data_IF_531783551979
#
_entry.id   IF_531783551979
#
_cell.length_a   1.000
_cell.length_b   1.000
_cell.length_c   1.000
_cell.angle_alpha   90.00
_cell.angle_beta   90.00
_cell.angle_gamma   90.00
#
_symmetry.space_group_name_H-M   'P 1'
#
loop_
_entity.id
_entity.type
_entity.pdbx_description
1 polymer ?
#
# COMPACT_ATOMS: atom_id res chain seq x y z
N UNK A 1 -36.51 -18.18 20.37
CA UNK A 1 -36.23 -18.31 18.46
C UNK A 1 -34.60 -17.64 18.96
N UNK A 2 -33.65 -18.36 18.52
CA UNK A 2 -32.38 -18.12 18.40
C UNK A 2 -31.97 -17.78 17.35
N UNK A 3 -31.45 -16.61 17.37
CA UNK A 3 -31.23 -15.27 15.98
C UNK A 3 -29.51 -16.29 16.06
N UNK A 4 -29.63 -16.86 15.72
CA UNK A 4 -27.94 -17.24 15.50
C UNK A 4 -27.37 -16.35 14.51
N UNK A 5 -26.23 -15.43 14.67
CA UNK A 5 -25.65 -14.24 14.63
C UNK A 5 -24.87 -15.42 12.84
N UNK A 6 -25.24 -15.48 12.00
CA UNK A 6 -24.41 -15.82 11.06
C UNK A 6 -22.94 -14.99 11.22
N UNK A 7 -22.35 -16.07 11.34
CA UNK A 7 -20.64 -15.83 11.44
C UNK A 7 -20.57 -15.15 9.70
N UNK A 8 -19.99 -14.02 10.13
CA UNK A 8 -19.83 -12.71 8.64
C UNK A 8 -18.63 -13.99 7.56
N UNK A 9 -18.64 -15.09 6.88
CA UNK A 9 -17.87 -15.67 6.29
C UNK A 9 -17.17 -14.95 5.38
N UNK A 10 -15.80 -14.96 5.23
CA UNK A 10 -14.40 -14.56 4.50
C UNK A 10 -15.06 -14.33 2.78
N UNK A 11 -14.93 -13.75 2.32
CA UNK A 11 -15.33 -13.80 0.53
C UNK A 11 -14.55 -13.94 -0.29
N UNK A 12 -13.30 -15.08 -0.26
CA UNK A 12 -12.09 -14.85 -1.04
C UNK A 12 -12.28 -15.13 -2.18
N UNK A 13 -13.76 -15.24 -3.19
CA UNK A 13 -13.41 -14.63 -4.67
C UNK A 13 -13.70 -13.14 -4.64
N UNK A 14 -13.97 -12.64 -4.02
CA UNK A 14 -14.04 -10.64 -4.00
C UNK A 14 -12.70 -10.52 -3.41
N UNK A 15 -12.02 -10.56 -2.53
CA UNK A 15 -10.93 -10.68 -1.82
C UNK A 15 -9.97 -11.22 -2.97
N UNK A 16 -10.02 -12.29 -3.81
CA UNK A 16 -8.66 -12.74 -4.74
C UNK A 16 -9.12 -11.55 -5.88
N UNK A 17 -10.44 -11.34 -6.71
CA UNK A 17 -10.72 -10.34 -7.35
C UNK A 17 -10.14 -9.21 -7.35
N UNK A 18 -10.27 -8.64 -6.11
CA UNK A 18 -9.24 -6.94 -5.45
C UNK A 18 -7.60 -7.31 -5.83
N UNK A 19 -7.21 -7.94 -5.24
CA UNK A 19 -5.95 -8.83 -5.15
C UNK A 19 -5.53 -8.93 -6.32
N UNK A 20 -5.80 -9.70 -7.65
CA UNK A 20 -5.58 -10.05 -9.02
C UNK A 20 -5.60 -8.16 -9.64
N UNK A 21 -6.88 -7.78 -9.21
CA UNK A 21 -7.02 -6.05 -10.02
C UNK A 21 -5.76 -4.98 -9.87
N UNK A 22 -5.18 -5.23 -8.16
CA UNK A 22 -4.39 -4.67 -7.60
C UNK A 22 -2.80 -5.44 -8.30
N UNK A 23 -2.65 -6.39 -8.69
CA UNK A 23 -1.48 -7.03 -9.48
C UNK A 23 -1.65 -6.48 -10.55
N UNK A 24 -2.10 -6.27 -11.25
CA UNK A 24 -2.81 -5.72 -12.89
C UNK A 24 -2.24 -4.43 -12.50
N UNK A 25 -2.79 -3.55 -11.78
CA UNK A 25 -2.65 -1.60 -11.24
C UNK A 25 -1.14 -1.86 -10.60
N UNK A 26 -0.84 -2.10 -9.99
CA UNK A 26 0.45 -1.73 -9.40
C UNK A 26 1.65 -2.94 -10.08
N UNK A 27 1.28 -3.46 -11.29
CA UNK A 27 2.47 -4.02 -12.16
C UNK A 27 2.53 -2.70 -13.39
N UNK A 28 1.42 -2.29 -13.77
CA UNK A 28 1.42 -0.85 -14.87
C UNK A 28 2.20 -0.18 -14.01
N UNK A 29 1.63 0.37 -12.94
CA UNK A 29 2.59 1.62 -12.16
C UNK A 29 4.07 1.09 -11.97
N UNK A 30 4.64 -0.04 -11.77
CA UNK A 30 6.01 -0.47 -11.64
C UNK A 30 6.84 0.12 -12.98
N UNK A 31 6.26 -0.21 -13.91
CA UNK A 31 6.64 -0.28 -15.56
C UNK A 31 7.11 1.34 -15.85
N UNK A 32 6.44 2.45 -15.21
CA UNK A 32 6.90 3.90 -15.07
C UNK A 32 8.39 3.88 -14.45
N UNK A 33 8.71 3.14 -13.61
CA UNK A 33 9.48 3.39 -12.67
C UNK A 33 10.73 2.76 -13.38
N UNK A 34 10.56 0.97 -13.73
CA UNK A 34 11.28 0.62 -14.34
C UNK A 34 12.10 1.00 -15.92
N UNK A 35 11.23 1.86 -16.32
CA UNK A 35 11.88 2.21 -17.43
C UNK A 35 12.90 3.55 -17.62
N UNK A 36 12.75 3.86 -16.49
CA UNK A 36 13.62 5.27 -15.81
C UNK A 36 14.93 5.21 -16.83
N UNK A 37 15.57 4.45 -16.67
CA UNK A 37 17.10 4.36 -17.57
C UNK A 37 16.66 4.54 -18.90
N UNK A 38 15.97 4.19 -19.35
CA UNK A 38 15.80 3.88 -20.75
C UNK A 38 15.33 5.40 -20.75
N UNK A 39 14.06 6.30 -20.22
CA UNK A 39 13.68 7.54 -20.26
C UNK A 39 14.71 8.40 -19.90
N UNK A 40 15.63 8.35 -19.26
CA UNK A 40 16.85 9.22 -18.94
C UNK A 40 17.84 9.29 -20.02
N UNK A 41 18.03 7.73 -20.84
CA UNK A 41 18.70 8.07 -22.21
C UNK A 41 18.29 9.18 -23.01
N UNK A 42 17.03 8.40 -23.15
CA UNK A 42 16.09 9.06 -24.35
C UNK A 42 15.81 10.42 -24.17
N UNK A 43 15.49 10.93 -23.54
CA UNK A 43 15.45 13.06 -22.88
C UNK A 43 16.64 13.50 -22.47
N UNK A 44 17.60 12.72 -22.23
CA UNK A 44 18.52 13.31 -21.74
C UNK A 44 18.43 13.81 -19.85
N UNK A 45 17.50 13.21 -19.19
CA UNK A 45 17.17 13.68 -17.56
C UNK A 45 18.27 13.34 -17.02
N UNK A 46 18.66 14.70 -15.86
CA UNK A 46 18.78 14.39 -14.73
C UNK A 46 18.31 13.63 -13.45
N UNK A 47 18.74 12.52 -12.71
CA UNK A 47 18.28 12.41 -11.53
C UNK A 47 16.88 12.91 -10.98
N UNK A 48 17.28 14.77 -10.57
CA UNK A 48 15.82 15.44 -10.44
C UNK A 48 14.94 15.16 -11.05
N UNK A 49 15.13 15.19 -12.42
CA UNK A 49 13.71 14.90 -13.32
C UNK A 49 13.38 13.97 -13.41
N UNK A 50 14.36 12.47 -13.10
CA UNK A 50 13.46 11.30 -12.48
C UNK A 50 12.54 11.26 -11.39
N UNK A 51 13.42 11.99 -10.51
CA UNK A 51 12.68 12.18 -9.27
C UNK A 51 11.05 13.14 -9.53
N UNK A 52 11.16 13.99 -10.23
CA UNK A 52 10.13 14.69 -10.80
C UNK A 52 8.90 14.03 -11.02
N UNK A 53 9.10 13.08 -12.22
CA UNK A 53 8.24 11.74 -12.15
C UNK A 53 7.89 11.26 -11.62
N UNK A 54 8.68 10.74 -10.47
CA UNK A 54 7.91 9.72 -9.47
C UNK A 54 7.39 10.70 -8.54
N UNK A 55 7.88 12.17 -8.03
CA UNK A 55 6.99 13.03 -7.25
C UNK A 55 5.45 13.39 -8.14
N UNK A 56 5.21 13.61 -8.87
CA UNK A 56 4.11 13.94 -9.89
C UNK A 56 3.11 12.81 -9.87
N UNK A 57 3.83 11.32 -10.57
CA UNK A 57 2.76 10.13 -10.30
C UNK A 57 2.03 10.24 -8.92
N UNK A 58 3.30 10.31 -7.59
CA UNK A 58 2.63 10.03 -6.47
C UNK A 58 2.08 11.10 -5.93
N UNK A 59 2.45 12.41 -5.85
CA UNK A 59 1.74 13.37 -5.52
C UNK A 59 -0.30 13.30 -6.15
N UNK A 60 -0.25 13.09 -7.40
CA UNK A 60 -1.50 12.58 -8.23
C UNK A 60 -1.94 11.70 -7.67
N UNK A 61 -1.54 10.49 -6.83
CA UNK A 61 -2.07 9.35 -6.36
C UNK A 61 -2.35 9.80 -4.90
N UNK A 62 -1.55 10.75 -4.69
CA UNK A 62 -1.81 11.00 -2.51
C UNK A 62 -3.10 11.53 -2.48
N UNK A 63 -3.01 13.32 -2.64
CA UNK A 63 -3.40 14.55 -2.46
C UNK A 63 -5.01 13.74 -2.48
N UNK A 64 -5.43 13.29 -3.25
CA UNK A 64 -7.19 13.05 -3.47
C UNK A 64 -7.64 11.53 -2.38
N UNK A 65 -6.51 10.53 -2.14
CA UNK A 65 -7.01 9.60 -1.59
C UNK A 65 -7.54 10.03 -0.09
N UNK A 66 -7.31 10.82 0.99
CA UNK A 66 -7.92 11.10 1.92
C UNK A 66 -9.51 11.62 1.69
N UNK A 67 -9.28 12.53 0.44
CA UNK A 67 -11.11 12.94 0.32
C UNK A 67 -11.79 12.15 -0.38
N UNK A 68 -11.57 11.41 -1.09
CA UNK A 68 -12.09 10.32 -1.94
C UNK A 68 -12.95 9.21 -1.07
N UNK A 69 -11.74 8.82 -0.11
CA UNK A 69 -12.28 7.63 1.24
C UNK A 69 -12.99 8.55 2.12
N UNK A 70 -12.95 10.23 2.16
CA UNK A 70 -14.29 10.39 3.13
C UNK A 70 -15.29 10.84 2.32
N UNK A 71 -15.52 10.85 1.26
CA UNK A 71 -16.76 10.92 0.11
C UNK A 71 -17.26 9.58 0.19
N UNK A 72 -16.58 8.86 -0.02
CA UNK A 72 -16.86 7.29 -0.76
C UNK A 72 -17.39 6.51 0.52
N UNK A 73 -17.25 7.08 1.60
CA UNK A 73 -17.53 6.37 3.12
C UNK A 73 -19.19 6.77 3.45
N UNK A 74 -19.01 8.33 2.99
CA UNK A 74 -20.35 8.57 2.57
C UNK A 74 -21.90 8.25 2.21
N UNK A 75 -20.96 8.56 0.29
CA UNK A 75 -21.83 8.05 -0.48
C UNK A 75 -21.02 7.10 -1.16
N UNK A 76 -21.46 5.67 -0.99
CA UNK A 76 -20.67 4.35 -1.70
C UNK A 76 -20.76 4.36 -3.43
N UNK A 77 -19.87 4.55 -3.69
CA UNK A 77 -19.59 4.30 -5.24
C UNK A 77 -18.99 3.32 -5.93
N UNK A 78 -19.88 2.33 -6.06
CA UNK A 78 -19.76 1.12 -6.18
C UNK A 78 -18.66 0.73 -7.75
N UNK A 79 -18.48 1.39 -8.97
CA UNK A 79 -18.11 1.48 -10.12
C UNK A 79 -16.60 2.42 -9.64
N UNK A 80 -16.16 2.94 -9.02
CA UNK A 80 -15.15 3.88 -8.67
C UNK A 80 -14.02 3.43 -9.63
N UNK A 81 -13.40 1.97 -8.94
CA UNK A 81 -12.70 1.17 -9.30
C UNK A 81 -12.50 1.14 -10.64
N UNK A 82 -13.35 1.21 -11.38
CA UNK A 82 -13.43 0.70 -12.51
C UNK A 82 -12.79 2.13 -13.68
N UNK A 83 -13.41 3.34 -13.08
CA UNK A 83 -13.14 4.16 -13.43
C UNK A 83 -11.60 5.02 -12.87
N UNK A 84 -11.23 4.53 -12.10
CA UNK A 84 -9.44 5.24 -11.58
C UNK A 84 -8.79 4.09 -12.46
N UNK A 85 -9.33 2.74 -12.96
CA UNK A 85 -8.84 2.40 -13.68
C UNK A 85 -8.32 2.73 -15.21
N UNK A 86 -9.76 3.32 -15.66
CA UNK A 86 -9.80 4.11 -16.29
C UNK A 86 -8.72 4.85 -17.01
N UNK A 87 -8.40 5.82 -16.31
CA UNK A 87 -7.32 7.20 -15.81
C UNK A 87 -5.94 6.31 -15.88
N UNK A 88 -5.75 4.94 -15.39
CA UNK A 88 -4.51 4.40 -15.49
C UNK A 88 -4.36 3.52 -17.05
N UNK A 89 -5.16 3.35 -17.69
CA UNK A 89 -4.94 3.10 -19.14
C UNK A 89 -4.92 3.92 -19.75
N UNK A 90 -5.62 5.16 -19.47
CA UNK A 90 -5.55 6.43 -20.89
C UNK A 90 -3.72 6.75 -20.42
N UNK A 91 -3.26 7.46 -19.13
CA UNK A 91 -1.95 7.50 -18.31
C UNK A 91 -1.12 6.32 -19.44
N UNK A 92 -1.61 4.90 -19.65
CA UNK A 92 -0.67 3.78 -19.88
C UNK A 92 -0.48 4.09 -21.45
N UNK A 93 -1.43 4.22 -22.35
CA UNK A 93 -1.51 5.03 -23.79
C UNK A 93 -0.33 5.93 -24.13
N UNK A 94 -0.59 6.90 -23.03
CA UNK A 94 0.12 8.33 -23.44
C UNK A 94 1.18 8.20 -23.03
N UNK A 95 1.49 7.01 -22.13
CA UNK A 95 3.42 6.74 -21.89
C UNK A 95 3.89 6.42 -23.15
N UNK A 96 3.28 5.28 -23.37
CA UNK A 96 3.48 4.99 -24.49
C UNK A 96 4.54 5.66 -25.95
N UNK A 97 3.65 6.36 -25.85
CA UNK A 97 3.40 7.15 -26.83
C UNK A 97 4.24 9.04 -26.77
N UNK A 98 4.34 9.01 -26.10
CA UNK A 98 5.29 10.15 -25.09
C UNK A 98 6.37 10.67 -26.04
N UNK A 99 6.34 11.63 -26.51
CA UNK A 99 7.34 12.08 -27.79
C UNK A 99 8.69 13.08 -26.92
N UNK A 100 8.01 13.20 -25.60
CA UNK A 100 9.14 14.13 -24.68
C UNK A 100 8.39 14.48 -23.22
N UNK A 101 9.25 15.05 -22.37
CA UNK A 101 9.53 14.70 -21.04
C UNK A 101 7.93 15.55 -20.05
N UNK A 102 7.40 16.50 -20.84
CA UNK A 102 5.85 16.72 -20.56
C UNK A 102 5.00 15.95 -20.17
N UNK A 103 4.96 15.30 -21.74
CA UNK A 103 3.89 14.09 -22.07
C UNK A 103 4.35 13.02 -21.02
N UNK A 104 5.95 12.44 -20.92
CA UNK A 104 5.89 11.61 -19.45
C UNK A 104 5.06 12.00 -18.19
N UNK A 105 4.97 13.40 -17.86
CA UNK A 105 4.63 13.84 -16.78
C UNK A 105 2.87 13.90 -16.58
N UNK A 106 2.30 14.40 -18.04
CA UNK A 106 1.35 13.37 -18.18
C UNK A 106 0.89 12.10 -18.04
N UNK A 107 1.48 11.71 -18.35
CA UNK A 107 0.86 9.93 -18.42
C UNK A 107 1.12 9.77 -16.70
N UNK A 108 2.07 10.52 -15.76
CA UNK A 108 2.28 9.83 -14.59
C UNK A 108 1.38 10.01 -13.59
N UNK A 109 0.86 11.90 -14.18
CA UNK A 109 -0.48 12.63 -13.54
C UNK A 109 -1.67 11.57 -13.70
N UNK A 110 -1.66 11.25 -14.85
CA UNK A 110 -3.25 10.33 -15.28
C UNK A 110 -3.16 8.77 -14.59
N UNK A 111 -2.09 8.41 -14.50
CA UNK A 111 -1.74 6.78 -13.68
C UNK A 111 -2.09 6.96 -12.75
N UNK A 112 -1.24 8.04 -11.73
CA UNK A 112 -1.23 8.41 -10.43
C UNK A 112 -3.02 8.92 -9.93
N UNK A 113 -3.32 9.90 -10.58
CA UNK A 113 -4.90 10.07 -10.50
C UNK A 113 -5.83 9.09 -10.10
N UNK A 114 -5.98 7.87 -11.17
CA UNK A 114 -6.38 6.21 -11.24
C UNK A 114 -6.00 5.58 -9.64
N UNK A 115 -4.90 5.82 -9.53
CA UNK A 115 -4.55 5.07 -8.45
C UNK A 115 -5.19 5.76 -6.52
N UNK A 116 -5.38 7.25 -7.18
CA UNK A 116 -5.90 7.86 -5.64
C UNK A 116 -7.13 7.12 -5.41
N UNK A 117 -8.00 6.82 -6.84
CA UNK A 117 -9.56 5.89 -6.08
C UNK A 117 -8.75 4.67 -5.65
N UNK A 118 -8.17 4.14 -6.61
CA UNK A 118 -8.15 2.70 -6.18
C UNK A 118 -7.65 2.00 -4.92
N UNK A 119 -6.69 2.88 -4.30
CA UNK A 119 -6.20 1.96 -2.63
C UNK A 119 -7.23 2.41 -1.42
N UNK A 120 -7.90 3.53 -1.41
CA UNK A 120 -9.09 3.52 -0.28
C UNK A 120 -10.19 2.78 -0.53
N UNK A 121 -10.73 2.44 -1.75
CA UNK A 121 -11.60 2.06 -1.99
C UNK A 121 -11.47 0.36 -2.07
N UNK A 122 -10.17 0.04 -2.58
CA UNK A 122 -10.17 -1.25 -2.93
C UNK A 122 -9.82 -1.89 -0.99
N UNK A 123 -9.47 -1.16 -0.58
CA UNK A 123 -8.89 -1.43 1.11
C UNK A 123 -10.82 -1.55 1.90
N UNK A 124 -11.15 -0.74 1.76
CA UNK A 124 -12.96 -0.59 1.78
C UNK A 124 -13.51 -2.00 1.92
N UNK A 125 -13.27 -2.35 0.45
CA UNK A 125 -13.99 -3.89 -0.06
C UNK A 125 -13.15 -4.82 0.31
N UNK A 126 -12.27 -5.20 0.60
CA UNK A 126 -11.31 -5.90 1.31
C UNK A 126 -11.67 -5.72 2.81
N UNK A 127 -12.01 -4.61 3.59
CA UNK A 127 -12.52 -4.79 4.93
C UNK A 127 -13.89 -5.35 4.88
N UNK A 128 -15.07 -4.86 4.16
CA UNK A 128 -16.55 -5.58 4.09
C UNK A 128 -16.41 -6.78 3.27
N UNK A 129 -15.51 -7.91 2.60
CA UNK A 129 -15.15 -9.15 2.42
C UNK A 129 -14.16 -9.99 3.60
N UNK A 130 -13.84 -9.18 4.24
CA UNK A 130 -13.04 -9.99 5.50
C UNK A 130 -13.37 -10.79 5.96
N UNK A 131 -15.27 -11.19 6.68
CA UNK A 131 -15.50 -11.92 7.78
C UNK A 131 -14.91 -11.64 8.80
N UNK A 132 -14.46 -10.62 9.51
CA UNK A 132 -13.97 -10.43 10.95
C UNK A 132 -12.54 -10.89 10.99
N UNK A 133 -11.38 -11.40 9.53
CA UNK A 133 -10.15 -11.67 9.33
C UNK A 133 -10.00 -10.07 8.67
N UNK A 134 -10.04 -9.15 9.52
CA UNK A 134 -9.18 -7.69 8.90
C UNK A 134 -7.97 -8.22 8.10
N UNK A 135 -6.85 -8.25 9.40
CA UNK A 135 -5.18 -8.32 8.96
C UNK A 135 -5.24 -9.44 7.60
N UNK A 136 -5.98 -10.56 7.33
CA UNK A 136 -5.59 -11.17 6.05
C UNK A 136 -6.08 -10.88 5.33
N UNK A 137 -7.61 -9.88 5.10
CA UNK A 137 -8.11 -9.83 3.92
C UNK A 137 -7.33 -8.44 3.64
N UNK A 138 -6.21 -7.69 4.57
CA UNK A 138 -5.46 -6.73 4.13
C UNK A 138 -4.24 -6.73 3.19
N UNK A 139 -4.02 -8.37 3.73
CA UNK A 139 -2.42 -8.78 3.45
C UNK A 139 -3.09 -9.07 1.65
N UNK A 140 -4.04 -9.93 1.93
CA UNK A 140 -4.20 -10.84 0.66
C UNK A 140 -4.19 -9.29 -0.74
N UNK A 141 -5.04 -8.36 -0.21
CA UNK A 141 -4.83 -7.52 -0.80
C UNK A 141 -3.54 -6.28 -1.35
N UNK A 142 -2.63 -6.25 -0.30
CA UNK A 142 -1.45 -6.11 -0.54
C UNK A 142 -0.63 -6.59 -1.13
N UNK A 143 -0.63 -7.86 -1.14
CA UNK A 143 0.22 -9.14 -1.65
C UNK A 143 -0.10 -9.18 -3.33
N UNK A 144 -1.21 -8.88 -3.38
CA UNK A 144 -1.91 -8.54 -5.15
C UNK A 144 -0.94 -7.13 -5.29
N UNK A 145 -0.79 -6.19 -4.86
CA UNK A 145 -0.02 -4.96 -5.24
C UNK A 145 1.66 -5.04 -5.42
N UNK A 146 2.32 -5.87 -4.44
CA UNK A 146 3.48 -5.93 -4.25
C UNK A 146 4.17 -7.10 -5.12
N UNK A 147 2.93 -8.24 -5.25
CA UNK A 147 3.33 -8.97 -6.72
C UNK A 147 3.20 -7.88 -7.82
N UNK A 148 2.09 -7.54 -7.95
CA UNK A 148 2.75 -6.84 -9.71
C UNK A 148 3.68 -5.80 -9.52
N UNK A 149 3.69 -4.81 -8.44
CA UNK A 149 5.28 -4.16 -8.89
C UNK A 149 6.41 -5.14 -8.66
N UNK A 150 6.85 -5.93 -8.42
CA UNK A 150 7.64 -6.85 -8.54
C UNK A 150 8.00 -7.33 -10.16
N UNK A 151 6.88 -7.62 -10.70
CA UNK A 151 6.47 -7.87 -12.34
C UNK A 151 7.25 -6.51 -13.13
N UNK A 152 7.04 -5.34 -12.72
CA UNK A 152 7.38 -4.74 -13.17
C UNK A 152 8.98 -4.52 -14.01
N UNK A 153 9.74 -4.79 -13.11
CA UNK A 153 11.56 -4.48 -13.49
C UNK A 153 11.49 -5.85 -14.51
N UNK A 154 11.11 -7.07 -14.42
CA UNK A 154 11.09 -7.99 -15.09
C UNK A 154 10.73 -7.84 -16.97
N UNK A 155 9.00 -7.30 -16.84
CA UNK A 155 8.53 -6.99 -18.13
C UNK A 155 9.74 -5.79 -18.72
N UNK A 156 9.81 -4.68 -18.03
CA UNK A 156 10.63 -4.34 -18.46
C UNK A 156 12.67 -4.45 -18.78
N UNK A 157 12.83 -4.85 -18.31
CA UNK A 157 14.11 -6.20 -18.91
C UNK A 157 14.17 -6.97 -19.99
N UNK A 158 13.03 -7.94 -20.08
CA UNK A 158 12.81 -8.82 -21.15
C UNK A 158 11.70 -8.02 -22.43
N UNK A 159 10.58 -7.52 -21.84
CA UNK A 159 9.76 -6.85 -22.97
C UNK A 159 9.56 -5.55 -23.27
N UNK A 160 9.95 -4.37 -22.06
CA UNK A 160 10.31 -3.01 -23.00
C UNK A 160 11.66 -2.65 -23.43
N UNK A 161 12.72 -3.37 -23.04
CA UNK A 161 13.92 -2.51 -22.93
C UNK A 161 14.22 -2.60 -24.63
N UNK A 162 13.71 -3.93 -24.78
CA UNK A 162 14.52 -4.74 -26.20
C UNK A 162 13.50 -3.91 -27.22
N UNK A 163 12.52 -4.03 -26.73
CA UNK A 163 11.19 -3.54 -28.27
C UNK A 163 10.87 -2.22 -28.63
N UNK A 164 11.42 -1.55 -27.45
CA UNK A 164 11.33 0.01 -27.06
C UNK A 164 10.05 1.12 -26.60
N UNK A 165 9.65 1.90 -26.04
CA UNK A 165 8.42 2.54 -25.26
C UNK A 165 7.39 2.29 -26.09
N UNK A 166 7.12 2.18 -27.22
CA UNK A 166 5.74 1.62 -27.56
C UNK A 166 5.10 0.95 -27.23
N UNK A 167 6.12 -0.59 -26.99
CA UNK A 167 5.72 -1.55 -26.14
C UNK A 167 4.68 -1.78 -24.84
N UNK A 168 4.52 -0.64 -24.49
CA UNK A 168 4.27 -0.20 -23.40
C UNK A 168 2.78 0.24 -23.39
N UNK A 169 2.18 0.10 -24.79
CA UNK A 169 0.58 0.18 -25.33
C UNK A 169 -0.11 -1.23 -24.97
N UNK A 170 0.62 -2.11 -25.24
CA UNK A 170 0.05 -4.18 -24.61
C UNK A 170 -0.10 -4.12 -23.15
N UNK A 171 -0.01 -3.19 -22.71
CA UNK A 171 -0.32 -3.20 -21.29
C UNK A 171 -1.90 -2.75 -21.06
N UNK A 172 -2.32 -1.70 -22.08
CA UNK A 172 -3.45 -1.16 -22.05
C UNK A 172 -4.47 -2.27 -22.03
N UNK A 173 -3.88 -3.61 -22.12
CA UNK A 173 -4.80 -4.88 -21.87
C UNK A 173 -5.18 -5.16 -20.91
N UNK A 174 -3.79 -5.15 -20.32
CA UNK A 174 -4.25 -5.49 -18.75
C UNK A 174 -4.90 -4.41 -18.24
N UNK A 175 -4.98 -2.99 -17.97
CA UNK A 175 -5.82 -2.33 -17.54
C UNK A 175 -7.65 -2.71 -18.01
N UNK A 176 -8.03 -2.85 -19.08
CA UNK A 176 -9.13 -3.25 -19.85
C UNK A 176 -9.53 -4.56 -19.29
N UNK A 177 -8.48 -5.79 -18.71
CA UNK A 177 -9.29 -6.62 -18.34
C UNK A 177 -9.06 -6.19 -16.86
N UNK A 178 -8.40 -5.75 -16.12
CA UNK A 178 -8.78 -4.84 -14.45
C UNK A 178 -9.83 -4.42 -14.51
N UNK A 179 -10.42 -3.25 -15.70
CA UNK A 179 -11.92 -2.93 -15.42
C UNK A 179 -13.01 -3.92 -15.56
N UNK A 180 -13.11 -4.85 -16.49
CA UNK A 180 -14.09 -5.76 -16.44
C UNK A 180 -14.05 -6.41 -15.08
N UNK A 181 -13.25 -6.78 -14.45
CA UNK A 181 -12.91 -7.72 -13.24
C UNK A 181 -13.66 -6.49 -11.94
N UNK A 182 -13.35 -5.70 -11.83
CA UNK A 182 -13.71 -4.28 -10.79
C UNK A 182 -15.00 -4.13 -11.23
N UNK A 183 -15.59 -4.07 -12.64
CA UNK A 183 -16.70 -3.50 -12.89
C UNK A 183 -17.50 -5.06 -11.93
N UNK A 184 -17.86 -6.34 -12.33
CA UNK A 184 -17.85 -7.71 -11.37
C UNK A 184 -18.12 -7.17 -9.73
N UNK A 185 -16.75 -6.69 -9.53
CA UNK A 185 -16.53 -6.28 -7.92
C UNK A 185 -17.79 -5.67 -7.69
N UNK A 186 -17.77 -4.18 -8.50
CA UNK A 186 -18.77 -3.05 -7.95
C UNK A 186 -19.83 -3.63 -8.50
N UNK A 187 -20.42 -4.29 -9.35
CA UNK A 187 -21.78 -5.11 -8.76
C UNK A 187 -22.33 -5.82 -7.82
N UNK A 188 -21.23 -6.45 -6.92
CA UNK A 188 -21.22 -7.39 -5.48
C UNK A 188 -21.45 -6.20 -4.78
N UNK A 189 -20.68 -5.48 -4.56
CA UNK A 189 -20.82 -4.00 -3.42
C UNK A 189 -22.16 -3.34 -4.10
N UNK A 190 -22.29 -3.26 -4.82
CA UNK A 190 -24.32 -2.39 -5.23
C UNK A 190 -24.86 -3.15 -4.39
N UNK A 191 -25.44 -4.56 -4.75
CA UNK A 191 -26.22 -5.19 -4.32
C UNK A 191 -25.92 -5.52 -2.65
N UNK A 192 -24.62 -5.50 -2.35
CA UNK A 192 -24.61 -5.80 -0.84
C UNK A 192 -24.83 -4.57 0.10
N UNK A 193 -24.71 -3.14 -0.74
CA UNK A 193 -25.38 -2.40 -0.47
C UNK A 193 -26.51 -1.71 0.21
N UNK A 194 -27.34 -1.87 -1.12
CA UNK A 194 -28.59 -2.53 -1.48
C UNK A 194 -29.48 -3.32 -0.09
N UNK A 195 -28.53 -4.49 0.65
CA UNK A 195 -29.43 -5.67 1.25
C UNK A 195 -28.97 -4.99 2.14
N UNK A 196 -27.53 -4.08 2.84
CA UNK A 196 -27.47 -3.38 4.14
C UNK A 196 -28.45 -2.20 4.21
N UNK A 197 -28.82 -1.64 3.31
CA UNK A 197 -29.63 -0.40 3.82
C UNK A 197 -30.80 -0.46 3.51
N UNK A 198 -31.33 -2.05 3.25
CA UNK A 198 -33.18 -2.78 3.63
C UNK A 198 -32.62 -3.38 5.25
N UNK A 199 -31.52 -3.80 5.73
CA UNK A 199 -31.16 -4.04 6.78
C UNK A 199 -31.55 -2.75 7.83
N UNK A 200 -32.39 -3.04 9.28
CA UNK A 200 -32.42 -2.42 10.50
C UNK A 200 -30.86 -1.29 10.35
N UNK A 201 -30.94 0.17 10.40
CA UNK A 201 -30.30 0.98 10.97
C UNK A 201 -28.72 0.43 11.82
N UNK A 202 -28.19 0.20 11.15
CA UNK A 202 -27.03 -0.39 12.63
C UNK A 202 -26.74 0.26 13.01
N UNK A 203 -26.46 0.27 14.72
CA UNK A 203 -26.10 1.50 15.53
C UNK A 203 -24.87 2.26 14.84
N UNK A 204 -24.44 3.52 15.22
CA UNK A 204 -24.00 4.54 14.86
C UNK A 204 -22.42 3.30 16.03
N UNK A 205 -21.62 3.38 14.39
CA UNK A 205 -20.51 2.83 14.73
C UNK A 205 -20.02 2.90 16.53
N UNK A 206 -19.51 2.37 17.46
CA UNK A 206 -19.27 2.67 18.75
C UNK A 206 -18.22 3.60 19.08
N UNK A 207 -17.91 4.43 20.32
CA UNK A 207 -16.68 4.67 20.65
C UNK A 207 -15.28 3.69 20.48
N UNK A 208 -14.25 4.57 20.02
CA UNK A 208 -13.29 3.45 19.68
C UNK A 208 -12.67 3.20 20.48
N UNK A 209 -11.55 2.35 20.69
CA UNK A 209 -11.18 1.11 21.92
C UNK A 209 -9.87 2.18 22.79
N UNK A 210 -9.79 3.80 22.29
CA UNK A 210 -9.22 4.37 22.95
C UNK A 210 -10.08 5.84 23.06
N UNK A 211 -8.91 6.42 23.92
CA UNK A 211 -9.42 8.58 24.05
C UNK A 211 -9.21 8.96 22.48
N UNK A 212 -10.17 10.03 22.34
CA UNK A 212 -9.43 10.81 20.88
C UNK A 212 -8.45 11.34 20.73
N UNK A 213 -8.06 11.38 21.98
CA UNK A 213 -6.61 11.92 22.16
C UNK A 213 -5.44 10.63 21.95
N UNK A 214 -5.87 9.83 22.51
CA UNK A 214 -4.87 8.86 22.25
C UNK A 214 -4.54 8.02 20.98
N UNK A 215 -5.75 8.20 20.13
CA UNK A 215 -5.87 7.86 18.48
C UNK A 215 -5.41 8.92 18.03
N UNK A 216 -5.26 10.23 18.02
CA UNK A 216 -4.40 10.94 17.52
C UNK A 216 -3.07 11.23 17.39
N UNK A 217 -2.75 10.95 18.66
CA UNK A 217 -1.04 10.27 19.06
C UNK A 217 -0.82 9.45 18.51
N UNK A 218 -1.78 8.45 18.04
CA UNK A 218 -1.27 6.48 17.49
C UNK A 218 -1.29 6.76 16.11
N UNK A 219 -2.05 7.98 15.57
CA UNK A 219 -2.03 8.56 14.04
C UNK A 219 -0.65 8.65 13.60
N UNK A 220 -0.43 9.86 14.52
CA UNK A 220 0.92 10.67 14.67
C UNK A 220 2.49 9.81 14.64
N UNK A 221 2.42 8.75 15.35
CA UNK A 221 3.33 7.82 15.86
C UNK A 221 3.06 6.77 14.67
N UNK A 222 2.17 6.38 13.72
CA UNK A 222 1.73 5.75 12.30
C UNK A 222 2.39 6.65 11.52
N UNK A 223 2.30 7.85 11.20
CA UNK A 223 2.69 8.93 10.22
C UNK A 223 4.05 8.77 9.93
N UNK A 224 5.02 9.13 11.33
CA UNK A 224 6.65 8.76 11.36
C UNK A 224 6.94 7.49 10.95
N UNK A 225 6.56 6.40 11.39
CA UNK A 225 6.54 5.06 10.88
C UNK A 225 6.64 4.94 9.38
N UNK A 226 5.37 5.32 8.59
CA UNK A 226 4.92 5.54 7.52
C UNK A 226 6.34 5.96 6.73
N UNK A 227 6.66 7.41 6.85
CA UNK A 227 7.75 8.42 6.57
C UNK A 227 8.86 7.40 6.83
N UNK A 228 9.29 7.28 7.67
CA UNK A 228 10.30 5.93 7.71
C UNK A 228 10.88 5.10 6.66
N UNK A 229 9.55 4.67 6.53
CA UNK A 229 9.90 3.35 5.72
C UNK A 229 9.45 3.46 4.09
N UNK A 230 8.29 4.63 3.48
CA UNK A 230 8.24 4.70 1.77
C UNK A 230 8.99 5.70 1.95
N UNK A 231 9.96 6.65 2.57
CA UNK A 231 11.19 7.76 2.28
C UNK A 231 12.37 6.64 2.09
N UNK A 232 12.62 5.15 2.94
CA UNK A 232 13.47 4.13 2.73
C UNK A 232 13.04 3.49 1.08
N UNK A 233 11.62 3.06 0.73
CA UNK A 233 11.39 2.39 -0.25
C UNK A 233 11.33 3.23 -1.27
N UNK A 234 11.50 4.48 -1.54
CA UNK A 234 11.38 5.40 -2.35
C UNK A 234 12.75 5.29 -2.89
N UNK A 235 14.07 5.74 -2.14
CA UNK A 235 15.08 5.58 -2.62
C UNK A 235 15.67 4.13 -2.97
N UNK A 236 15.02 2.52 -2.93
CA UNK A 236 15.05 1.35 -3.75
C UNK A 236 14.07 1.57 -4.84
N UNK A 237 13.11 2.27 -4.72
CA UNK A 237 12.09 2.23 -6.37
C UNK A 237 12.43 2.97 -7.24
N UNK A 238 13.05 4.37 -6.82
CA UNK A 238 13.69 5.20 -7.69
C UNK A 238 15.07 5.16 -8.05
N UNK A 239 16.16 4.70 -7.29
CA UNK A 239 17.13 4.95 -7.37
C UNK A 239 18.59 3.54 -7.43
N UNK A 240 17.86 2.24 -6.98
CA UNK A 240 18.69 1.17 -6.66
C UNK A 240 19.31 0.47 -8.20
N UNK A 241 18.78 0.41 -9.05
CA UNK A 241 19.10 -0.22 -10.38
C UNK A 241 20.47 1.16 -10.90
N UNK A 242 19.84 2.47 -10.46
CA UNK A 242 21.42 3.53 -11.14
C UNK A 242 22.42 3.02 -9.84
N UNK A 243 22.06 2.81 -8.29
CA UNK A 243 23.44 2.16 -7.50
C UNK A 243 23.95 1.13 -7.68
N UNK A 244 23.35 0.32 -8.58
CA UNK A 244 24.03 -1.20 -8.78
C UNK A 244 24.58 -1.20 -10.00
N UNK A 245 24.03 -0.42 -10.83
CA UNK A 245 25.01 0.14 -12.07
C UNK A 245 26.16 0.99 -11.61
N UNK A 246 26.32 1.94 -10.99
CA UNK A 246 27.47 2.77 -10.55
C UNK A 246 28.64 1.49 -9.88
N UNK A 247 27.70 1.35 -9.00
CA UNK A 247 28.82 0.92 -7.64
C UNK A 247 29.62 -0.75 -7.93
N UNK A 248 28.67 -1.55 -8.96
CA UNK A 248 29.02 -2.60 -9.21
C UNK A 248 29.08 -2.86 -10.77
N UNK A 249 28.85 -2.38 -11.58
CA UNK A 249 28.83 -2.21 -13.40
C UNK A 249 27.98 -3.10 -13.60
N UNK A 250 27.04 -3.42 -13.13
CA UNK A 250 25.69 -4.01 -13.33
C UNK A 250 25.80 -3.48 -15.25
N UNK A 251 24.91 -4.56 -15.70
CA UNK A 251 24.26 -4.47 -16.82
C UNK A 251 22.84 -3.68 -16.56
N UNK A 252 22.03 -3.10 -17.25
CA UNK A 252 20.46 -2.81 -16.66
C UNK A 252 20.18 -3.84 -16.68
N UNK A 253 19.68 -4.91 -17.40
CA UNK A 253 19.43 -6.15 -17.16
C UNK A 253 19.64 -6.78 -16.08
N UNK A 254 21.20 -6.55 -15.29
CA UNK A 254 21.04 -7.48 -14.01
C UNK A 254 20.63 -6.87 -12.82
N UNK A 255 20.93 -5.60 -13.08
CA UNK A 255 20.18 -4.12 -12.20
C UNK A 255 18.69 -4.50 -11.65
N UNK A 256 17.97 -5.01 -12.86
CA UNK A 256 16.95 -5.42 -12.88
C UNK A 256 16.25 -6.12 -12.08
N UNK A 257 16.77 -7.18 -12.39
CA UNK A 257 16.64 -8.63 -11.74
C UNK A 257 17.14 -8.19 -10.32
N UNK A 258 17.80 -7.36 -9.54
CA UNK A 258 18.28 -7.21 -8.12
C UNK A 258 16.79 -6.13 -7.74
N UNK A 259 16.68 -5.59 -8.18
CA UNK A 259 15.15 -4.78 -8.52
C UNK A 259 14.19 -5.90 -7.93
N UNK A 260 13.52 -6.99 -8.82
CA UNK A 260 12.93 -7.50 -8.68
C UNK A 260 12.84 -8.39 -7.26
N UNK A 261 14.78 -8.88 -7.04
CA UNK A 261 14.55 -9.81 -5.88
C UNK A 261 13.82 -8.91 -4.30
N UNK A 262 14.58 -7.93 -4.33
CA UNK A 262 13.75 -7.09 -3.34
C UNK A 262 12.41 -6.91 -3.44
N UNK A 263 11.42 -6.38 -4.53
CA UNK A 263 10.06 -6.47 -4.52
C UNK A 263 9.58 -7.52 -4.55
N UNK A 264 10.12 -8.90 -4.90
CA UNK A 264 9.53 -9.98 -4.82
C UNK A 264 9.34 -10.72 -3.18
N UNK A 265 10.51 -10.04 -2.37
CA UNK A 265 10.72 -10.65 -0.83
C UNK A 265 9.64 -9.58 -0.62
N UNK A 266 9.62 -7.72 -0.86
CA UNK A 266 7.91 -7.39 0.02
C UNK A 266 6.92 -8.07 -0.20
N UNK A 267 6.44 -9.00 -1.34
CA UNK A 267 5.38 -9.44 -1.14
C UNK A 267 5.28 -10.59 -0.89
N UNK A 268 6.35 -11.81 -0.36
CA UNK A 268 6.41 -12.55 0.77
C UNK A 268 5.91 -11.99 1.57
N UNK A 269 6.80 -10.53 2.46
CA UNK A 269 6.90 -10.29 3.40
C UNK A 269 5.63 -9.71 3.76
N UNK A 270 4.84 -9.13 3.00
CA UNK A 270 3.52 -8.34 2.89
C UNK A 270 2.28 -9.98 3.35
N UNK A 271 2.67 -11.06 2.72
CA UNK A 271 1.66 -12.23 2.70
C UNK A 271 1.74 -13.10 3.96
N UNK A 272 2.48 -12.40 5.07
CA UNK A 272 2.35 -12.85 6.51
C UNK A 272 2.51 -11.84 7.34
N UNK A 273 2.66 -10.54 7.11
CA UNK A 273 2.57 -9.58 8.58
C UNK A 273 0.79 -9.70 8.54
N UNK A 274 0.36 -9.61 7.62
CA UNK A 274 -1.38 -9.49 8.23
C UNK A 274 -1.85 -10.64 9.34
N UNK A 275 -1.64 -12.01 8.92
CA UNK A 275 -1.79 -13.14 9.34
C UNK A 275 -1.09 -13.44 10.93
N UNK A 276 0.22 -12.56 10.40
CA UNK A 276 0.89 -12.68 12.19
C UNK A 276 0.57 -11.84 12.93
N UNK A 277 0.21 -10.60 12.37
CA UNK A 277 -1.10 -9.63 13.37
C UNK A 277 -1.60 -9.42 14.02
N UNK A 278 -2.84 -10.43 12.94
CA UNK A 278 -3.42 -10.91 14.12
C UNK A 278 -3.83 -11.82 15.22
N UNK A 279 -2.99 -12.51 15.26
CA UNK A 279 -2.41 -13.69 16.15
C UNK A 279 -2.37 -13.40 17.36
N UNK A 280 -0.43 -12.56 17.43
CA UNK A 280 0.43 -11.86 17.99
C UNK A 280 0.22 -10.61 18.17
N UNK A 281 -0.33 -9.98 17.82
CA UNK A 281 -0.87 -8.25 18.04
C UNK A 281 0.11 -7.33 17.08
N UNK A 282 -0.80 -6.63 16.21
CA UNK A 282 0.01 -5.46 15.33
C UNK A 282 0.88 -4.54 15.73
N UNK A 283 0.74 -4.04 17.04
CA UNK A 283 2.01 -3.29 17.31
C UNK A 283 3.42 -4.05 17.33
N UNK A 284 3.29 -5.65 17.94
CA UNK A 284 4.48 -6.08 17.70
C UNK A 284 4.92 -6.27 15.89
N UNK A 285 4.17 -6.94 15.39
CA UNK A 285 4.56 -6.53 13.92
C UNK A 285 5.34 -5.38 13.37
N UNK A 286 4.58 -4.30 13.73
CA UNK A 286 4.98 -2.91 13.61
C UNK A 286 6.80 -2.71 13.85
N UNK A 287 6.46 -2.69 15.51
CA UNK A 287 7.85 -2.78 16.27
C UNK A 287 8.62 -3.54 15.41
N UNK A 288 8.80 -4.76 14.87
CA UNK A 288 9.78 -5.96 14.59
C UNK A 288 10.04 -5.57 13.02
N UNK A 289 9.18 -5.05 12.42
CA UNK A 289 9.14 -4.67 11.07
C UNK A 289 10.24 -3.64 10.65
N UNK A 290 9.68 -2.53 11.28
CA UNK A 290 10.14 -1.32 11.05
C UNK A 290 11.92 -1.30 11.76
N UNK A 291 11.85 -1.54 12.88
CA UNK A 291 12.94 -1.30 13.52
C UNK A 291 14.11 -2.86 13.29
N UNK A 292 13.54 -3.43 13.34
CA UNK A 292 13.89 -4.97 13.12
C UNK A 292 15.21 -5.03 11.97
N UNK A 293 14.48 -3.70 10.68
CA UNK A 293 15.34 -4.04 9.19
C UNK A 293 16.26 -3.44 9.55
N UNK A 294 17.00 -2.40 10.85
CA UNK A 294 17.92 -1.04 10.50
C UNK A 294 19.05 -1.97 10.03
N UNK A 295 19.15 -2.96 11.03
CA UNK A 295 20.92 -3.92 10.99
C UNK A 295 21.24 -3.99 9.76
N UNK A 296 19.95 -4.12 9.04
CA UNK A 296 20.47 -4.93 7.33
C UNK A 296 20.61 -3.81 6.31
N UNK A 297 19.84 -2.93 6.78
CA UNK A 297 19.87 -1.04 5.99
C UNK A 297 20.78 -0.62 6.16
N UNK A 298 21.54 -0.60 7.55
CA UNK A 298 22.71 0.04 7.75
C UNK A 298 24.08 -0.99 6.84
N UNK A 299 23.95 -2.00 6.95
CA UNK A 299 25.19 -2.59 5.98
C UNK A 299 25.22 -2.76 4.71
N UNK A 300 23.54 -2.73 3.88
CA UNK A 300 23.45 -2.63 2.84
C UNK A 300 24.55 -1.33 2.01
N UNK A 301 25.05 -0.26 1.98
CA UNK A 301 25.73 0.37 1.65
C UNK A 301 27.26 -0.50 1.44
N UNK A 302 27.61 -0.66 2.17
CA UNK A 302 29.24 -1.03 2.35
C UNK A 302 28.81 -3.26 2.02
N UNK A 303 28.21 -3.59 1.58
CA UNK A 303 27.97 -4.74 1.17
C UNK A 303 28.68 -4.68 -0.17
N UNK A 304 29.06 -6.17 -0.43
CA UNK A 304 29.28 -6.84 -1.84
C UNK A 304 28.49 -6.92 -2.65
N UNK A 305 28.38 -7.11 -3.77
CA UNK A 305 27.39 -7.65 -5.11
C UNK A 305 26.25 -9.00 -3.98
N UNK A 306 26.82 -9.78 -3.77
CA UNK A 306 26.15 -11.14 -3.25
C UNK A 306 25.53 -10.80 -1.85
N UNK A 307 25.82 -10.18 -0.57
CA UNK A 307 25.43 -9.75 0.15
C UNK A 307 24.40 -8.37 -0.57
N UNK A 308 24.66 -7.61 -0.97
CA UNK A 308 23.72 -6.81 -1.29
C UNK A 308 22.22 -7.38 -1.91
N UNK A 309 22.35 -8.59 -2.78
CA UNK A 309 21.10 -8.94 -3.35
C UNK A 309 20.57 -9.73 -1.81
N UNK A 310 21.13 -10.28 -0.91
CA UNK A 310 20.78 -11.13 0.40
C UNK A 310 19.97 -10.05 1.29
N UNK A 311 20.93 -8.66 1.50
CA UNK A 311 20.69 -8.22 2.39
C UNK A 311 19.25 -7.23 1.61
N UNK A 312 19.11 -7.13 0.60
CA UNK A 312 17.88 -6.27 -0.42
C UNK A 312 16.64 -7.30 -0.34
N UNK A 313 16.74 -8.98 -0.61
CA UNK A 313 15.94 -9.68 -0.19
C UNK A 313 15.61 -9.44 1.42
N UNK A 314 16.21 -9.37 2.63
CA UNK A 314 16.07 -9.68 4.04
C UNK A 314 15.24 -7.84 4.38
N UNK A 315 15.37 -7.23 3.88
CA UNK A 315 14.90 -5.72 3.83
C UNK A 315 13.76 -5.70 3.52
N UNK A 316 13.15 -6.48 2.01
CA UNK A 316 11.90 -6.36 1.41
C UNK A 316 10.97 -7.06 2.48
N UNK A 317 11.57 -8.32 2.49
CA UNK A 317 10.62 -9.12 3.35
C UNK A 317 10.35 -8.61 5.01
N UNK A 318 11.27 -8.07 5.72
CA UNK A 318 10.88 -7.83 6.67
C UNK A 318 10.29 -6.10 6.74
N UNK A 319 10.60 -5.35 5.87
CA UNK A 319 9.97 -4.08 5.82
C UNK A 319 8.45 -4.11 5.16
N UNK A 320 8.28 -5.08 4.61
CA UNK A 320 7.14 -5.07 3.97
C UNK A 320 5.67 -5.68 4.55
N UNK A 321 6.07 -6.49 5.78
CA UNK A 321 5.49 -7.29 7.47
C UNK A 321 4.29 -5.96 7.65
N UNK A 322 5.10 -4.87 8.03
CA UNK A 322 4.52 -3.65 8.79
C UNK A 322 3.11 -3.36 8.20
N UNK A 323 3.16 -3.01 6.89
CA UNK A 323 1.88 -1.90 6.28
C UNK A 323 0.50 -2.47 6.23
N UNK A 324 0.36 -3.48 6.02
CA UNK A 324 -1.17 -4.65 6.45
C UNK A 324 -1.38 -4.05 8.00
N UNK A 325 -0.93 -4.42 8.60
CA UNK A 325 -1.16 -3.99 9.95
C UNK A 325 -0.79 -2.99 10.78
N UNK A 326 -0.17 -2.00 10.19
CA UNK A 326 -0.38 -0.55 10.70
C UNK A 326 -1.82 0.30 9.42
N UNK A 327 -2.05 -0.79 8.39
CA UNK A 327 -3.66 0.06 8.05
C UNK A 327 -4.47 -0.71 8.97
N UNK A 328 -4.35 -1.57 9.39
CA UNK A 328 -5.38 -2.11 10.14
C UNK A 328 -6.10 -2.02 11.42
N UNK A 329 -4.68 -1.55 12.38
CA UNK A 329 -4.48 -0.67 13.19
C UNK A 329 -5.05 0.44 13.16
N UNK A 330 -4.69 1.11 12.49
CA UNK A 330 -5.29 2.78 12.23
C UNK A 330 -6.94 2.79 11.71
N UNK A 331 -7.54 1.66 11.16
CA UNK A 331 -8.59 1.87 11.18
C UNK A 331 -9.81 1.56 12.07
N UNK A 332 -8.69 0.44 13.37
CA UNK A 332 -9.32 -0.27 14.12
C UNK A 332 -9.20 0.86 15.44
N UNK A 333 -8.21 2.27 15.88
CA UNK A 333 -8.68 3.40 16.36
C UNK A 333 -9.48 4.38 15.85
N UNK A 334 -9.95 4.27 14.48
CA UNK A 334 -10.60 5.37 14.04
C UNK A 334 -12.30 4.10 13.21
N UNK A 335 -13.22 3.98 14.36
CA UNK A 335 -14.33 2.99 13.76
C UNK A 335 -15.20 4.03 13.09
N UNK A 336 -15.35 3.24 12.00
CA UNK A 336 -16.75 3.73 10.92
C UNK A 336 -16.41 4.79 9.92
N UNK A 337 -15.03 4.86 9.91
CA UNK A 337 -14.04 5.85 8.71
C UNK A 337 -13.25 5.14 7.79
N UNK A 338 -13.08 4.26 7.88
CA UNK A 338 -12.95 2.26 6.77
C UNK A 338 -11.88 3.30 6.17
N UNK A 339 -12.37 3.83 4.69
CA UNK A 339 -11.73 4.47 3.69
C UNK A 339 -10.96 5.64 3.72
N UNK A 340 -11.55 6.70 4.44
CA UNK A 340 -10.42 7.84 5.34
C UNK A 340 -9.31 7.90 5.89
N UNK A 341 -9.23 6.49 6.65
CA UNK A 341 -8.53 6.26 7.33
C UNK A 341 -7.54 5.29 6.53
N UNK A 342 -7.83 4.82 5.56
CA UNK A 342 -7.11 3.74 4.66
C UNK A 342 -6.41 4.83 3.51
N UNK A 343 -7.39 5.83 2.78
CA UNK A 343 -7.07 6.77 2.05
C UNK A 343 -5.73 8.25 2.89
N UNK A 344 -5.57 8.13 3.94
CA UNK A 344 -4.78 8.96 4.86
C UNK A 344 -3.29 8.10 4.73
N UNK A 345 -3.47 7.29 5.18
CA UNK A 345 -2.40 6.73 5.36
C UNK A 345 -1.62 5.89 4.09
N UNK A 346 -2.60 5.73 2.61
CA UNK A 346 -2.11 5.34 1.43
C UNK A 346 -1.45 6.67 0.93
N UNK A 347 -2.30 7.51 1.03
CA UNK A 347 -2.05 9.35 0.58
C UNK A 347 -0.96 10.18 1.14
N UNK A 348 -0.68 9.92 2.36
CA UNK A 348 0.48 10.25 3.17
C UNK A 348 1.93 9.11 2.44
N UNK A 349 1.77 7.83 2.13
CA UNK A 349 2.70 7.08 2.18
C UNK A 349 3.63 7.22 0.69
N UNK A 350 2.46 7.27 -0.27
CA UNK A 350 2.84 7.83 -1.68
C UNK A 350 3.38 9.14 -1.71
N UNK A 351 2.75 10.34 -0.92
CA UNK A 351 3.11 11.67 -1.03
C UNK A 351 4.54 11.26 -0.40
N UNK A 352 4.88 11.32 0.23
CA UNK A 352 6.62 10.82 1.13
C UNK A 352 7.20 10.33 0.38
N UNK A 353 6.85 9.04 -0.16
CA UNK A 353 7.63 8.40 -1.42
C UNK A 353 8.01 8.90 -2.80
N UNK A 354 7.19 10.29 -2.90
CA UNK A 354 7.46 10.89 -3.84
C UNK A 354 8.11 12.04 -4.04
N UNK A 355 7.84 12.44 -2.37
CA UNK A 355 9.07 13.68 -2.01
C UNK A 355 10.23 13.21 -1.62
N UNK A 356 10.35 12.60 -0.99
CA UNK A 356 11.69 11.30 -1.26
C UNK A 356 12.24 11.16 -2.22
N UNK A 357 11.56 10.70 -3.67
CA UNK A 357 12.29 10.43 -4.30
C UNK A 357 12.65 11.83 -5.22
N UNK A 358 12.01 12.69 -5.26
CA UNK A 358 12.58 13.86 -5.81
C UNK A 358 13.66 14.72 -4.37
N UNK A 359 13.21 14.50 -3.60
CA UNK A 359 14.93 15.19 -2.43
C UNK A 359 15.80 14.08 -2.87
N UNK A 360 15.36 13.26 -2.87
CA UNK A 360 17.14 12.01 -2.97
C UNK A 360 17.86 11.94 -4.63
N UNK A 361 16.80 12.45 -5.27
CA UNK A 361 17.70 12.57 -6.75
C UNK A 361 18.24 14.12 -7.11
N UNK A 362 17.89 15.12 -6.30
CA UNK A 362 18.77 16.15 -5.97
C UNK A 362 19.71 15.92 -5.10
N UNK A 363 19.93 15.29 -4.22
CA UNK A 363 21.36 14.70 -3.30
C UNK A 363 22.03 13.34 -4.02
N UNK A 364 21.47 13.18 -4.97
CA UNK A 364 22.07 12.13 -5.47
C UNK A 364 22.96 13.00 -6.72
N UNK A 365 22.40 13.75 -7.37
CA UNK A 365 22.98 14.98 -8.20
C UNK A 365 23.82 15.15 -7.89
N UNK A 366 24.49 15.72 -6.46
CA UNK A 366 25.40 16.39 -5.73
C UNK A 366 26.17 16.03 -5.29
N UNK A 367 25.97 14.81 -4.74
CA UNK A 367 26.66 13.80 -3.52
C UNK A 367 26.79 12.56 -4.12
N UNK A 368 26.37 12.09 -5.43
CA UNK A 368 26.67 10.76 -5.77
C UNK A 368 25.39 9.98 -5.03
N UNK A 369 25.35 8.71 -5.82
CA UNK A 369 23.81 7.91 -5.18
C UNK A 369 24.45 7.25 -4.37
N UNK A 370 25.81 6.65 -4.00
CA UNK A 370 26.27 6.11 -3.03
C UNK A 370 26.25 6.97 -1.68
N UNK A 371 26.36 8.33 -1.41
CA UNK A 371 25.49 9.14 -0.57
C UNK A 371 24.54 9.02 -0.08
N UNK A 372 23.56 8.82 -1.12
CA UNK A 372 22.49 8.86 -0.65
C UNK A 372 21.33 7.32 0.06
N UNK A 373 22.44 6.35 -0.41
CA UNK A 373 22.21 4.81 0.71
C UNK A 373 22.81 4.88 1.96
N UNK A 374 24.13 5.11 2.01
CA UNK A 374 24.42 5.55 3.21
C UNK A 374 23.62 6.86 3.96
N UNK A 375 23.15 7.68 3.71
CA UNK A 375 21.73 8.22 4.92
C UNK A 375 20.74 7.85 4.67
N UNK A 376 20.07 7.24 3.72
CA UNK A 376 18.64 6.05 4.07
C UNK A 376 19.19 5.04 4.74
N UNK A 377 20.07 4.21 5.00
CA UNK A 377 20.33 3.38 6.03
C UNK A 377 20.32 3.78 7.47
N UNK A 378 20.11 5.01 7.60
CA UNK A 378 19.46 5.09 9.04
C UNK A 378 17.98 5.40 9.33
N UNK A 379 16.93 5.53 8.44
CA UNK A 379 15.75 5.99 8.65
C UNK A 379 15.09 4.91 9.48
N UNK A 380 15.02 3.24 9.43
CA UNK A 380 14.84 2.43 10.08
C UNK A 380 14.46 2.59 11.66
N UNK A 381 15.87 3.55 11.90
CA UNK A 381 15.79 3.65 13.10
C UNK A 381 14.97 4.67 13.70
N UNK A 382 14.03 5.11 13.15
CA UNK A 382 12.58 5.99 13.46
C UNK A 382 11.78 5.08 13.80
N UNK A 383 12.03 3.56 13.76
CA UNK A 383 11.00 2.31 13.80
C UNK A 383 10.96 2.68 16.19
N UNK A 384 11.62 2.76 16.64
CA UNK A 384 12.26 3.15 17.83
C UNK A 384 10.43 3.71 18.24
N UNK A 385 10.31 4.87 17.94
CA UNK A 385 9.06 5.70 17.89
C UNK A 385 8.01 4.69 18.09
N UNK A 386 7.66 3.23 17.71
CA UNK A 386 6.46 2.46 17.50
C UNK A 386 6.51 1.89 19.14
N UNK A 387 7.33 2.13 20.27
CA UNK A 387 7.00 1.64 21.53
C UNK A 387 6.00 2.60 22.02
N UNK A 388 5.65 3.94 21.74
CA UNK A 388 4.88 4.35 21.55
C UNK A 388 2.92 4.47 21.54
N UNK A 389 3.36 3.21 20.77
CA UNK A 389 1.72 3.16 20.05
C UNK A 389 1.19 2.11 21.21
N UNK A 390 -0.28 2.58 21.78
CA UNK A 390 -0.80 1.57 22.66
C UNK A 390 -1.27 0.38 22.28
N UNK A 391 -1.05 -0.62 23.00
CA UNK A 391 -2.00 -1.94 23.39
C UNK A 391 -3.46 -1.75 22.87
N UNK A 392 -3.61 -2.14 21.76
CA UNK A 392 -5.21 -1.93 21.60
C UNK A 392 -6.19 -3.26 21.84
N UNK A 393 -5.32 -4.42 21.49
CA UNK A 393 -6.19 -5.72 21.71
C UNK A 393 -5.84 -5.78 23.33
N UNK A 394 -5.29 -5.17 23.76
CA UNK A 394 -5.61 -5.65 25.44
C UNK A 394 -6.71 -4.19 26.10
N UNK A 395 -6.54 -3.50 25.19
CA UNK A 395 -7.65 -2.21 26.13
C UNK A 395 -9.13 -2.72 25.35
N UNK A 396 -9.21 -3.55 24.58
CA UNK A 396 -10.22 -4.15 23.70
C UNK A 396 -10.95 -5.73 24.83
N UNK A 397 -9.71 -6.33 24.95
CA UNK A 397 -9.55 -7.17 25.80
C UNK A 397 -10.60 -7.08 27.38
N UNK A 398 -9.96 -5.55 27.93
CA UNK A 398 -10.10 -5.20 29.22
C UNK A 398 -11.67 -4.57 29.20
N UNK A 399 -11.88 -4.02 27.90
CA UNK A 399 -13.73 -3.18 28.10
C UNK A 399 -14.41 -4.72 28.28
N UNK A 400 -14.47 -5.48 27.04
CA UNK A 400 -15.41 -6.72 26.89
C UNK A 400 -15.42 -7.19 28.31
N UNK A 401 -13.95 -6.91 29.02
CA UNK A 401 -14.22 -8.41 30.28
C UNK A 401 -14.88 -6.98 31.95
N UNK A 402 -15.19 -5.76 31.11
CA UNK A 402 -15.35 -4.87 32.17
C UNK A 402 -17.18 -4.63 32.13
N UNK A 403 -17.83 -5.18 30.88
CA UNK A 403 -19.12 -5.21 30.81
C UNK A 403 -19.61 -6.03 31.47
N UNK A 404 -20.62 -5.23 32.64
CA UNK A 404 -20.79 -6.60 33.64
C UNK A 404 -21.69 -7.26 32.98
N UNK A 405 -22.18 -8.48 33.05
CA UNK A 405 -22.77 -9.96 33.14
C UNK A 405 -24.44 -9.38 33.22
N UNK A 406 -24.65 -8.18 33.19
CA UNK A 406 -26.07 -7.45 33.63
C UNK A 406 -27.44 -7.62 32.60
N UNK A 407 -26.87 -8.52 31.40
CA UNK A 407 -28.25 -8.93 30.79
C UNK A 407 -29.07 -10.01 31.50
N UNK A 408 -28.31 -10.56 32.06
CA UNK A 408 -29.78 -12.37 32.40
C UNK A 408 -30.19 -12.02 33.97
N UNK A 409 -29.85 -10.76 34.83
CA UNK A 409 -31.02 -10.34 35.42
C UNK A 409 -32.23 -9.87 35.44
N UNK A 410 -32.40 -9.04 34.08
CA UNK A 410 -33.77 -7.99 33.58
C UNK A 410 -35.13 -9.59 33.15
N UNK A 411 -34.73 -11.10 33.18
CA UNK A 411 -35.61 -11.62 32.35
C UNK A 411 -35.91 -12.55 33.87
N UNK A 412 -34.80 -12.72 34.80
CA UNK A 412 -35.77 -13.41 35.61
C UNK A 412 -36.78 -12.68 36.56
N UNK A 413 -36.98 -11.28 36.39
CA UNK A 413 -37.57 -10.67 37.49
C UNK A 413 -39.23 -10.13 37.40
N UNK A 414 -39.47 -11.34 35.96
CA UNK A 414 -40.98 -10.03 35.01
C UNK A 414 -41.20 -11.50 35.26
N UNK A 415 -41.10 -12.72 36.16
CA UNK A 415 -42.20 -13.90 36.12
C UNK A 415 -42.98 -14.47 37.95
N UNK A 416 -43.17 -13.54 38.42
CA UNK A 416 -44.19 -13.42 39.48
C UNK A 416 -44.92 -12.36 39.98
N UNK A 417 -45.83 -12.17 39.30
CA UNK A 417 -47.11 -11.03 39.64
C UNK A 417 -48.22 -11.24 38.34
N UNK A 418 -48.87 -12.03 38.20
CA UNK A 418 -50.17 -11.99 37.64
C UNK A 418 -50.63 -13.72 37.94
#
# INVERSE_FOLDING_TARGET
METTSQAAHTRFNVLGAISFSHFLNDMMQSLIVSIYPMLKGAFHLSFAQIGAITLTYQLCASILQPVIGLYTDKNPQPYSLSVGMGFTLIGMVTLAFAPDYASVLAAAALIGAGSSIFHPESSRIARLASGGRHGLAQSIFQVGGNAGSAMGPLLAAWFIIPHGQTTLAWFALAALLAIAVLAKVGGWYKRRHLDQSRAVKRPAAGPGPVSARTAAWSVGVLIVLIFSKYFYVASIGSYYIFFLIEKFHLTMRAAQIYLFIFLFAMALGTMLGGPIGDRIGRKRVIWVSILGVAPFTMLLPFADLMWTGILSFLIGFILSSAFSAIVVFAQELIPGKVGAVSGLLFGFAFGIGGIGAAVLGGLADRHGIEFVYRICAYLPLLGMVAAFLPNIERHAAIAAAAEPANRTETIATGREGA
#
